data_IF_293042693533
#
_entry.id   IF_293042693533
#
_cell.length_a   1.000
_cell.length_b   1.000
_cell.length_c   1.000
_cell.angle_alpha   90.00
_cell.angle_beta   90.00
_cell.angle_gamma   90.00
#
_symmetry.space_group_name_H-M   'P 1'
#
loop_
_entity.id
_entity.type
_entity.pdbx_description
1 polymer ?
#
# COMPACT_ATOMS: atom_id res chain seq x y z
N UNK A 1 -22.11 24.39 2.87
CA UNK A 1 -21.66 23.80 2.38
C UNK A 1 -22.84 22.23 2.76
N UNK A 2 -23.33 21.72 2.14
CA UNK A 2 -23.63 20.61 2.31
C UNK A 2 -22.78 19.60 3.05
N UNK A 3 -23.21 18.47 3.90
CA UNK A 3 -22.90 17.83 4.74
C UNK A 3 -21.85 16.78 4.17
N UNK A 4 -22.50 16.19 2.49
CA UNK A 4 -21.73 15.43 1.85
C UNK A 4 -20.60 15.87 1.23
N UNK A 5 -20.55 17.03 0.91
CA UNK A 5 -19.35 18.21 0.26
C UNK A 5 -17.75 17.93 0.91
N UNK A 6 -18.23 18.22 2.83
CA UNK A 6 -17.76 18.69 3.74
C UNK A 6 -16.52 16.57 3.94
N UNK A 7 -17.88 15.76 3.88
CA UNK A 7 -17.28 14.38 3.70
C UNK A 7 -16.71 13.75 2.79
N UNK A 8 -16.86 14.47 1.32
CA UNK A 8 -16.19 14.21 0.10
C UNK A 8 -15.11 14.97 0.04
N UNK A 9 -14.89 16.65 0.06
CA UNK A 9 -13.70 17.25 0.39
C UNK A 9 -12.92 16.76 1.34
N UNK A 10 -12.99 16.76 2.60
CA UNK A 10 -11.81 16.62 4.00
C UNK A 10 -11.06 15.24 3.55
N UNK A 11 -11.45 13.81 2.63
CA UNK A 11 -10.63 12.69 2.67
C UNK A 11 -9.32 12.82 1.52
N UNK A 12 -10.07 14.01 0.45
CA UNK A 12 -9.96 14.44 -1.00
C UNK A 12 -8.62 15.16 -0.55
N UNK A 13 -8.68 16.16 0.15
CA UNK A 13 -7.94 17.29 0.72
C UNK A 13 -6.73 16.30 1.66
N UNK A 14 -7.18 16.07 2.21
CA UNK A 14 -6.17 14.66 2.75
C UNK A 14 -5.36 13.61 1.75
N UNK A 15 -5.80 13.40 1.26
CA UNK A 15 -5.01 12.14 -0.04
C UNK A 15 -4.22 13.45 -0.64
N UNK A 16 -4.88 14.27 -1.26
CA UNK A 16 -3.81 15.90 -1.90
C UNK A 16 -2.47 16.34 -0.78
N UNK A 17 -3.37 16.68 0.10
CA UNK A 17 -2.09 16.85 1.38
C UNK A 17 -0.96 15.75 1.42
N UNK A 18 -1.21 14.32 1.77
CA UNK A 18 -0.69 13.40 2.17
C UNK A 18 0.57 12.93 0.49
N UNK A 19 -0.24 13.04 -0.78
CA UNK A 19 0.39 12.93 -1.80
C UNK A 19 1.76 13.86 -1.84
N UNK A 20 1.12 15.07 -1.48
CA UNK A 20 2.15 16.66 -1.07
C UNK A 20 3.69 16.41 -0.43
N UNK A 21 2.97 15.42 0.65
CA UNK A 21 3.94 15.30 1.75
C UNK A 21 4.59 13.92 1.23
N UNK A 22 4.34 13.09 0.74
CA UNK A 22 5.33 11.82 0.03
C UNK A 22 6.08 12.27 -0.80
N UNK A 23 5.70 12.82 -1.67
CA UNK A 23 6.58 13.56 -2.70
C UNK A 23 7.44 14.39 -2.33
N UNK A 24 7.33 15.70 -1.03
CA UNK A 24 8.32 16.77 -0.31
C UNK A 24 9.23 15.68 0.13
N UNK A 25 9.19 14.10 1.06
CA UNK A 25 10.01 13.33 1.73
C UNK A 25 10.69 12.55 0.28
N UNK A 26 9.93 12.06 -0.66
CA UNK A 26 10.99 11.47 -1.62
C UNK A 26 11.89 12.09 -1.99
N UNK A 27 11.73 13.79 -2.56
CA UNK A 27 12.39 14.67 -2.99
C UNK A 27 13.59 14.87 -1.55
N UNK A 28 13.58 15.08 -1.04
CA UNK A 28 14.27 15.62 0.51
C UNK A 28 15.07 14.29 0.42
N UNK A 29 14.87 13.23 1.00
CA UNK A 29 15.53 12.19 1.27
C UNK A 29 15.72 11.83 0.71
N UNK A 30 15.83 11.99 -0.44
CA UNK A 30 17.02 11.35 -2.17
C UNK A 30 18.13 12.22 -1.94
N UNK A 31 18.50 13.43 -1.31
CA UNK A 31 19.65 13.90 -1.77
C UNK A 31 20.80 13.18 -0.64
N UNK A 32 21.37 12.62 -0.41
CA UNK A 32 22.18 11.75 0.59
C UNK A 32 23.04 10.65 -0.03
N UNK A 33 22.99 10.60 -0.81
CA UNK A 33 23.79 9.63 -1.68
C UNK A 33 25.17 9.93 -1.68
N UNK A 34 25.99 8.77 -0.88
CA UNK A 34 27.26 8.28 -0.80
C UNK A 34 27.42 8.11 -2.78
N UNK A 35 28.58 8.63 -2.97
CA UNK A 35 28.95 8.72 -4.30
C UNK A 35 29.46 7.02 -4.85
N UNK A 36 29.23 6.88 -5.76
CA UNK A 36 28.75 5.90 -7.13
C UNK A 36 30.02 5.06 -6.77
N UNK A 37 29.70 3.83 -6.90
CA UNK A 37 31.04 3.03 -7.35
C UNK A 37 32.12 2.61 -8.84
N UNK A 38 30.76 2.82 -9.35
CA UNK A 38 31.04 2.32 -10.73
C UNK A 38 29.90 3.33 -11.60
N UNK A 39 29.96 3.59 -12.92
CA UNK A 39 28.82 4.26 -13.76
C UNK A 39 27.43 3.32 -14.15
N UNK A 40 27.77 2.00 -13.99
CA UNK A 40 27.04 0.95 -13.70
C UNK A 40 26.54 1.14 -12.81
N UNK A 41 26.61 1.49 -11.32
CA UNK A 41 26.11 1.33 -9.95
C UNK A 41 25.05 2.81 -10.06
N UNK A 42 25.98 3.98 -10.91
CA UNK A 42 25.13 5.18 -11.29
C UNK A 42 23.74 4.61 -12.37
N UNK A 43 23.59 4.29 -12.85
CA UNK A 43 22.78 4.11 -13.93
C UNK A 43 21.97 2.83 -13.49
N UNK A 44 22.18 1.66 -12.91
CA UNK A 44 21.34 1.31 -11.84
C UNK A 44 20.42 1.85 -11.14
N UNK A 45 20.96 2.76 -10.04
CA UNK A 45 20.28 3.45 -9.08
C UNK A 45 19.41 5.08 -10.49
N UNK A 46 19.90 5.42 -11.05
CA UNK A 46 18.62 5.88 -11.96
C UNK A 46 17.79 4.94 -12.52
N UNK A 47 18.08 4.20 -12.73
CA UNK A 47 16.96 2.87 -13.53
C UNK A 47 15.97 2.76 -12.10
N UNK A 48 16.06 2.24 -11.15
CA UNK A 48 15.71 1.98 -10.17
C UNK A 48 14.93 3.19 -9.36
N UNK A 49 15.28 4.69 -9.71
CA UNK A 49 15.04 6.16 -9.24
C UNK A 49 13.89 6.09 -10.27
N UNK A 50 13.67 6.07 -11.76
CA UNK A 50 12.69 6.59 -12.57
C UNK A 50 11.54 5.07 -12.41
N UNK A 51 11.83 3.56 -12.49
CA UNK A 51 10.94 3.16 -11.70
C UNK A 51 10.06 3.13 -10.73
N UNK A 52 11.04 3.65 -9.87
CA UNK A 52 9.94 3.58 -8.97
C UNK A 52 8.96 5.33 -8.60
N UNK A 53 9.88 6.07 -9.82
CA UNK A 53 8.47 7.39 -9.90
C UNK A 53 7.42 6.98 -10.70
N UNK A 54 8.18 6.53 -11.59
CA UNK A 54 6.39 6.15 -12.68
C UNK A 54 5.37 5.33 -11.79
N UNK A 55 6.04 4.22 -10.74
CA UNK A 55 5.27 3.21 -10.07
C UNK A 55 4.10 4.43 -9.31
N UNK A 56 4.72 5.28 -8.25
CA UNK A 56 4.19 6.40 -7.92
C UNK A 56 3.14 7.35 -8.41
N UNK A 57 3.83 7.88 -9.48
CA UNK A 57 2.90 7.92 -10.93
C UNK A 57 1.58 7.57 -10.71
N UNK A 58 1.30 6.33 -11.18
CA UNK A 58 0.71 5.32 -11.25
C UNK A 58 -0.21 5.02 -10.33
N UNK A 59 -0.08 5.21 -8.96
CA UNK A 59 -0.51 4.60 -8.01
C UNK A 59 -1.39 5.63 -7.50
N UNK A 60 -0.71 7.74 -7.77
CA UNK A 60 -1.29 8.66 -7.33
C UNK A 60 -2.93 9.17 -8.62
N UNK A 61 -2.40 8.55 -9.86
CA UNK A 61 -3.26 8.95 -11.02
C UNK A 61 -4.24 7.75 -10.61
N UNK A 62 -4.44 6.50 -10.83
CA UNK A 62 -5.23 6.19 -10.99
C UNK A 62 -6.63 6.37 -9.98
N UNK A 63 -6.30 6.53 -8.81
CA UNK A 63 -7.67 7.50 -7.88
C UNK A 63 -7.89 8.55 -7.93
N UNK A 64 -7.22 9.54 -8.93
CA UNK A 64 -7.62 10.63 -9.84
C UNK A 64 -8.99 10.14 -10.90
N UNK A 65 -8.22 9.18 -11.40
CA UNK A 65 -8.64 9.07 -13.16
C UNK A 65 -10.02 7.96 -12.32
N UNK A 66 -9.92 7.07 -11.42
CA UNK A 66 -11.02 5.94 -11.33
C UNK A 66 -12.43 6.56 -11.34
N UNK A 67 -12.59 7.60 -10.75
CA UNK A 67 -14.54 8.28 -10.18
C UNK A 67 -14.74 8.46 -11.88
N UNK A 68 -13.79 9.09 -12.77
CA UNK A 68 -14.30 9.25 -14.08
C UNK A 68 -14.63 8.32 -14.75
N UNK A 69 -14.11 7.21 -14.61
CA UNK A 69 -14.42 5.87 -15.53
C UNK A 69 -15.26 5.27 -14.65
N UNK A 70 -15.53 5.14 -13.25
CA UNK A 70 -16.73 4.97 -12.42
C UNK A 70 -18.25 5.14 -12.83
N UNK A 71 -18.24 6.77 -13.44
CA UNK A 71 -19.17 7.22 -13.79
C UNK A 71 -19.79 6.41 -14.97
N UNK A 72 -19.30 6.01 -15.63
CA UNK A 72 -19.93 5.17 -17.03
C UNK A 72 -20.93 3.94 -16.51
N UNK A 73 -21.00 3.40 -15.21
CA UNK A 73 -21.48 2.64 -14.67
C UNK A 73 -22.26 3.22 -13.32
N UNK A 74 -23.69 2.43 -13.37
CA UNK A 74 -24.83 3.10 -12.27
C UNK A 74 -25.45 1.88 -11.64
N UNK A 75 -25.78 2.53 -10.42
CA UNK A 75 -26.33 1.55 -9.45
C UNK A 75 -25.46 1.02 -9.04
N UNK A 76 -25.77 -0.15 -7.72
CA UNK A 76 -24.23 -0.82 -6.61
C UNK A 76 -22.84 -1.42 -7.48
N UNK A 77 -23.11 -1.24 -8.69
CA UNK A 77 -21.99 -1.79 -9.13
C UNK A 77 -20.99 -0.71 -8.87
N UNK A 78 -21.19 0.47 -9.20
CA UNK A 78 -20.43 1.75 -9.64
C UNK A 78 -19.69 2.10 -8.61
N UNK A 79 -20.14 1.48 -6.97
CA UNK A 79 -19.35 1.72 -5.72
C UNK A 79 -18.60 0.21 -5.65
N UNK A 80 -18.51 -0.69 -6.31
CA UNK A 80 -17.55 -2.09 -5.97
C UNK A 80 -16.39 -1.32 -7.33
N UNK A 81 -16.44 -0.93 -8.59
CA UNK A 81 -15.59 -0.34 -8.96
C UNK A 81 -15.33 0.49 -8.69
N UNK A 82 -15.65 1.61 -7.61
CA UNK A 82 -14.79 2.58 -6.98
C UNK A 82 -14.17 2.32 -5.93
N UNK A 83 -14.56 1.16 -5.01
CA UNK A 83 -13.95 0.21 -3.52
C UNK A 83 -12.56 -0.55 -4.79
N UNK A 84 -12.68 -0.92 -5.94
CA UNK A 84 -11.99 -1.50 -6.87
C UNK A 84 -10.38 -0.82 -7.13
N UNK A 85 -10.41 0.39 -7.23
CA UNK A 85 -9.55 1.93 -7.61
C UNK A 85 -8.67 1.53 -6.97
N UNK A 86 -8.08 1.39 -5.60
CA UNK A 86 -7.00 1.46 -5.29
C UNK A 86 -6.49 0.12 -5.42
N UNK A 87 -7.12 -0.72 -5.61
CA UNK A 87 -6.44 -2.47 -6.12
C UNK A 87 -5.87 -2.13 -7.42
N UNK A 88 -6.57 -1.90 -8.55
CA UNK A 88 -5.89 -1.11 -10.33
C UNK A 88 -4.77 -0.19 -9.97
N UNK A 89 -4.87 0.73 -8.68
CA UNK A 89 -4.00 1.68 -8.51
C UNK A 89 -2.00 0.66 -7.98
N UNK A 90 -2.59 0.08 -7.09
CA UNK A 90 -1.53 -1.07 -6.77
C UNK A 90 -0.68 -2.22 -7.61
N UNK A 91 -1.85 -2.62 -7.96
CA UNK A 91 -1.42 -3.86 -9.41
C UNK A 91 -0.50 -2.96 -10.56
N UNK A 92 -0.73 -1.49 -10.72
CA UNK A 92 0.01 -1.09 -11.34
C UNK A 92 1.19 -0.46 -11.20
N UNK A 93 0.90 -0.32 -9.51
CA UNK A 93 2.59 0.39 -9.46
C UNK A 93 3.57 -1.18 -9.01
N UNK A 94 3.17 -2.27 -8.31
CA UNK A 94 3.74 -3.58 -8.13
C UNK A 94 4.35 -4.21 -9.78
N UNK A 95 3.40 -3.81 -11.60
CA UNK A 95 3.64 -4.15 -12.17
C UNK A 95 4.49 -3.11 -12.75
N UNK A 96 4.69 -2.09 -12.30
CA UNK A 96 5.82 -1.21 -12.92
C UNK A 96 7.17 -2.01 -12.03
N UNK A 97 6.81 -2.05 -10.86
CA UNK A 97 8.30 -2.51 -10.48
C UNK A 97 8.50 -4.31 -10.85
N UNK A 98 7.53 -4.71 -11.53
CA UNK A 98 7.93 -6.19 -11.97
C UNK A 98 8.75 -6.04 -13.32
N UNK A 99 8.50 -4.70 -14.19
CA UNK A 99 8.59 -4.64 -15.42
C UNK A 99 10.21 -3.86 -14.98
N UNK A 100 10.42 -3.02 -14.22
CA UNK A 100 11.32 -2.23 -14.02
C UNK A 100 13.05 -3.34 -13.39
N UNK A 101 12.42 -4.51 -12.82
CA UNK A 101 13.19 -5.36 -12.55
C UNK A 101 13.62 -6.79 -13.20
N UNK A 102 12.51 -7.05 -14.41
CA UNK A 102 12.84 -7.57 -15.62
C UNK A 102 13.66 -7.19 -16.34
N UNK A 103 13.76 -5.80 -16.90
CA UNK A 103 14.37 -5.26 -17.58
C UNK A 103 15.51 -4.14 -16.94
N UNK A 104 16.24 -4.90 -16.16
CA UNK A 104 17.43 -4.67 -15.14
C UNK A 104 18.49 -4.82 -16.26
N UNK A 105 19.83 -4.42 -16.21
CA UNK A 105 20.75 -3.83 -16.99
C UNK A 105 21.97 -5.48 -16.86
N UNK A 106 21.32 -6.06 -17.97
CA UNK A 106 22.69 -7.41 -18.08
C UNK A 106 23.32 -7.07 -17.80
N UNK A 107 24.83 -8.33 -16.86
CA UNK A 107 26.12 -7.80 -17.05
C UNK A 107 26.60 -8.04 -18.15
N UNK A 108 27.33 -7.42 -19.03
CA UNK A 108 27.95 -7.16 -19.73
C UNK A 108 29.75 -7.35 -19.83
N UNK A 109 30.36 -8.08 -19.46
CA UNK A 109 31.49 -8.18 -18.98
C UNK A 109 32.32 -9.66 -19.82
N UNK A 110 33.51 -9.77 -19.92
CA UNK A 110 34.25 -10.79 -20.28
C UNK A 110 34.58 -12.19 -19.19
N UNK A 111 34.65 -11.24 -17.94
CA UNK A 111 34.62 -12.11 -17.16
C UNK A 111 33.49 -12.63 -15.82
N UNK A 112 33.33 -13.62 -16.09
CA UNK A 112 31.95 -14.44 -15.57
C UNK A 112 32.16 -14.56 -13.88
N UNK A 113 32.32 -13.74 -12.98
CA UNK A 113 32.27 -14.14 -11.43
C UNK A 113 30.83 -14.55 -10.95
N UNK A 114 30.83 -15.53 -10.55
CA UNK A 114 29.83 -15.93 -10.20
C UNK A 114 29.60 -16.52 -8.51
N UNK A 115 29.54 -15.95 -7.57
CA UNK A 115 29.10 -15.70 -6.34
C UNK A 115 28.08 -16.94 -5.62
N UNK A 116 28.67 -17.76 -5.10
CA UNK A 116 27.83 -18.94 -5.00
C UNK A 116 27.06 -18.88 -3.64
N UNK A 117 26.73 -17.83 -3.69
CA UNK A 117 25.64 -17.13 -2.30
C UNK A 117 24.24 -17.34 -2.65
N UNK A 118 23.93 -18.10 -1.59
CA UNK A 118 21.67 -18.83 -1.98
C UNK A 118 21.97 -17.55 -0.89
N UNK A 119 20.67 -16.75 -1.78
CA UNK A 119 20.07 -15.57 -1.61
C UNK A 119 18.45 -15.75 -0.87
N UNK A 120 18.18 -15.42 -0.29
CA UNK A 120 16.97 -15.60 -0.34
C UNK A 120 16.02 -14.45 -0.04
N UNK A 121 14.41 -14.32 -0.17
CA UNK A 121 13.96 -13.04 -0.10
C UNK A 121 13.41 -12.64 1.43
N UNK A 122 13.92 -13.54 2.56
CA UNK A 122 14.22 -13.31 3.67
C UNK A 122 15.46 -11.94 4.27
N UNK A 123 16.29 -11.92 2.69
CA UNK A 123 17.67 -11.32 3.43
C UNK A 123 17.45 -10.13 2.58
N UNK A 124 16.42 -10.23 1.65
CA UNK A 124 16.14 -8.40 1.37
C UNK A 124 14.91 -7.86 1.59
N UNK A 125 13.42 -8.53 1.80
CA UNK A 125 12.55 -8.14 2.28
C UNK A 125 12.35 -7.82 3.89
N UNK A 126 12.53 -6.63 4.47
CA UNK A 126 12.36 -6.56 5.92
C UNK A 126 10.91 -7.40 6.20
N UNK A 127 11.35 -8.10 7.28
CA UNK A 127 10.01 -9.29 7.92
C UNK A 127 8.74 -8.09 8.65
N UNK A 128 9.43 -7.13 9.31
CA UNK A 128 7.90 -6.70 9.85
C UNK A 128 7.84 -5.99 8.64
N UNK A 129 8.00 -5.49 7.67
CA UNK A 129 7.30 -4.75 6.57
C UNK A 129 6.53 -5.88 5.59
N UNK A 130 6.73 -6.50 5.74
CA UNK A 130 6.06 -8.17 5.33
C UNK A 130 4.60 -8.67 6.01
N UNK A 131 5.20 -8.63 6.99
CA UNK A 131 4.43 -8.90 8.52
C UNK A 131 3.13 -7.68 8.44
N UNK A 132 3.75 -6.66 8.39
CA UNK A 132 2.57 -5.26 8.23
C UNK A 132 1.38 -5.69 7.01
N UNK A 133 2.02 -6.08 5.49
CA UNK A 133 1.45 -6.56 4.80
C UNK A 133 0.46 -7.02 4.89
N UNK A 134 0.63 -8.36 5.44
CA UNK A 134 -0.09 -9.64 5.60
C UNK A 134 -0.88 -9.24 6.95
N UNK A 135 -0.72 -8.38 7.95
CA UNK A 135 -1.49 -7.66 8.73
C UNK A 135 -2.77 -7.27 8.27
N UNK A 136 -2.56 -6.29 7.43
CA UNK A 136 -3.72 -5.61 6.55
C UNK A 136 -4.35 -6.35 5.70
N UNK A 137 -4.15 -7.33 5.01
CA UNK A 137 -4.75 -8.34 4.15
C UNK A 137 -5.50 -9.10 5.47
N UNK A 138 -4.71 -9.64 6.76
CA UNK A 138 -5.52 -10.30 7.04
C UNK A 138 -6.81 -9.35 8.10
N UNK A 139 -6.61 -8.15 8.60
CA UNK A 139 -7.55 -7.40 8.43
C UNK A 139 -8.73 -7.12 7.77
N UNK A 140 -8.45 -6.96 6.61
CA UNK A 140 -9.40 -7.13 5.30
C UNK A 140 -10.15 -8.23 5.35
N UNK A 141 -9.50 -9.48 5.18
CA UNK A 141 -9.86 -10.65 5.96
C UNK A 141 -11.01 -10.73 6.78
N UNK A 142 -11.06 -10.32 8.16
CA UNK A 142 -11.96 -10.11 9.21
C UNK A 142 -12.71 -9.40 9.14
N UNK A 143 -12.79 -7.97 8.50
CA UNK A 143 -13.38 -7.06 8.03
C UNK A 143 -14.40 -7.43 6.77
N UNK A 144 -14.14 -8.18 6.15
CA UNK A 144 -15.18 -8.98 5.03
C UNK A 144 -15.93 -9.89 5.18
N UNK A 145 -15.55 -10.76 6.65
CA UNK A 145 -15.97 -11.49 6.90
C UNK A 145 -17.36 -11.19 7.89
N UNK A 146 -17.02 -9.97 8.97
CA UNK A 146 -17.74 -9.46 9.85
C UNK A 146 -19.14 -8.59 9.18
N UNK A 147 -18.77 -8.30 8.46
CA UNK A 147 -19.61 -7.55 7.27
C UNK A 147 -20.19 -8.55 6.62
N UNK A 148 -19.63 -9.33 6.22
CA UNK A 148 -20.32 -10.48 5.39
C UNK A 148 -21.84 -11.08 6.40
N UNK A 149 -21.21 -11.65 7.89
CA UNK A 149 -22.40 -11.90 8.80
C UNK A 149 -22.95 -10.82 9.29
N UNK A 150 -22.67 -9.73 9.30
CA UNK A 150 -23.89 -8.14 10.00
C UNK A 150 -24.57 -8.04 8.20
N UNK A 151 -24.22 -7.69 7.58
CA UNK A 151 -24.93 -7.45 6.24
C UNK A 151 -26.70 -8.02 6.29
N UNK A 152 -27.46 -6.99 5.91
CA UNK A 152 -28.68 -6.87 5.05
C UNK A 152 -28.68 -7.09 3.57
N UNK A 153 -29.12 -7.99 3.37
CA UNK A 153 -28.90 -7.97 1.55
C UNK A 153 -27.61 -7.97 1.08
N UNK A 154 -26.78 -8.40 2.10
CA UNK A 154 -25.41 -8.45 1.42
C UNK A 154 -24.74 -7.22 1.27
N UNK A 155 -25.20 -5.67 1.27
CA UNK A 155 -24.75 -4.36 0.95
C UNK A 155 -24.86 -3.63 1.78
N UNK A 156 -25.93 -3.63 2.84
CA UNK A 156 -26.76 -2.95 3.87
C UNK A 156 -26.26 -3.02 5.08
N UNK A 157 -26.57 -2.78 5.96
CA UNK A 157 -27.30 -2.47 7.11
C UNK A 157 -28.24 -2.04 8.05
N UNK A 158 -29.48 -2.80 8.61
CA UNK A 158 -30.87 -2.84 9.09
C UNK A 158 -31.03 -2.89 10.26
N UNK A 159 -31.84 -2.02 10.90
CA UNK A 159 -32.58 -1.87 12.06
C UNK A 159 -33.72 -1.67 12.25
N UNK A 160 -34.62 -2.97 12.55
CA UNK A 160 -36.27 -2.80 13.07
C UNK A 160 -36.01 -2.13 14.09
N UNK A 161 -37.45 -1.31 14.17
CA UNK A 161 -38.06 -0.30 15.54
C UNK A 161 -39.53 -0.39 15.23
N UNK A 162 -39.95 -0.09 16.39
CA UNK A 162 -41.55 -0.12 16.37
C UNK A 162 -42.76 0.12 15.49
N UNK A 163 -42.01 1.31 14.93
CA UNK A 163 -42.81 1.93 13.79
C UNK A 163 -42.27 1.54 12.51
N UNK A 164 -41.57 0.58 12.43
CA UNK A 164 -40.57 0.38 10.91
C UNK A 164 -39.57 0.03 10.93
N UNK A 165 -38.46 0.29 9.96
CA UNK A 165 -37.27 -0.28 9.35
C UNK A 165 -36.30 0.78 8.58
N UNK A 166 -35.14 0.71 9.52
CA UNK A 166 -33.91 1.81 8.81
C UNK A 166 -33.07 0.61 8.31
N UNK A 167 -32.31 1.54 6.94
CA UNK A 167 -31.53 0.79 6.06
C UNK A 167 -30.71 1.81 5.86
N UNK A 168 -28.94 1.56 5.51
CA UNK A 168 -27.91 2.48 5.45
C UNK A 168 -26.97 1.45 4.87
N UNK A 169 -26.48 2.12 3.65
CA UNK A 169 -25.30 1.74 2.26
C UNK A 169 -24.60 2.94 2.27
N UNK A 170 -23.66 2.65 1.53
CA UNK A 170 -23.13 1.36 1.06
C UNK A 170 -22.36 0.82 2.87
N UNK A 171 -22.65 -0.70 2.69
CA UNK A 171 -22.57 -0.75 3.74
C UNK A 171 -21.04 -2.36 3.54
N UNK A 172 -19.84 -2.64 3.88
CA UNK A 172 -19.18 -3.18 3.78
C UNK A 172 -19.37 -5.25 3.69
N UNK A 173 -20.65 -5.57 3.34
CA UNK A 173 -21.25 -6.74 3.05
C UNK A 173 -20.43 -7.61 2.33
N UNK A 174 -20.78 -8.80 2.09
CA UNK A 174 -20.23 -9.98 0.79
C UNK A 174 -20.53 -9.02 -0.55
N UNK A 175 -21.53 -8.61 -0.91
CA UNK A 175 -21.24 -7.78 -2.00
C UNK A 175 -19.87 -7.19 -2.48
N UNK A 176 -19.58 -6.20 -1.40
CA UNK A 176 -18.28 -5.07 -1.59
C UNK A 176 -16.79 -6.67 -0.89
N UNK A 177 -17.31 -6.81 0.10
CA UNK A 177 -16.30 -7.02 0.95
C UNK A 177 -15.23 -7.95 -0.12
N UNK A 178 -16.37 -9.13 -0.72
CA UNK A 178 -15.48 -10.47 -1.34
C UNK A 178 -14.63 -9.71 -2.22
N UNK A 179 -14.86 -8.77 -3.57
CA UNK A 179 -14.46 -8.53 -4.28
C UNK A 179 -12.90 -7.31 -3.89
N UNK A 180 -13.22 -6.72 -3.06
CA UNK A 180 -11.97 -6.08 -1.99
C UNK A 180 -11.17 -7.09 -1.58
N UNK A 181 -11.70 -8.51 -0.54
CA UNK A 181 -10.56 -9.29 -0.51
C UNK A 181 -9.86 -9.56 -1.16
N UNK A 182 -10.17 -10.02 -2.57
CA UNK A 182 -9.82 -10.96 -3.72
C UNK A 182 -8.35 -9.67 -4.08
N UNK A 183 -9.13 -8.52 -4.14
CA UNK A 183 -8.05 -7.68 -4.71
C UNK A 183 -6.98 -7.53 -4.35
N UNK A 184 -7.15 -7.54 -2.70
CA UNK A 184 -5.73 -6.94 -1.50
C UNK A 184 -5.01 -8.28 -2.31
N UNK A 185 -5.61 -9.13 -1.65
CA UNK A 185 -4.86 -10.53 -1.33
C UNK A 185 -4.36 -10.79 -3.31
N UNK A 186 -4.38 -10.22 -4.20
CA UNK A 186 -3.80 -10.20 -5.64
C UNK A 186 -2.47 -9.01 -5.73
N UNK A 187 -3.08 -7.81 -4.62
CA UNK A 187 -1.50 -7.14 -4.22
C UNK A 187 -0.90 -7.23 -3.73
N UNK A 188 -0.74 -8.41 -2.46
CA UNK A 188 -0.01 -9.01 -1.82
C UNK A 188 0.88 -10.18 -2.17
N UNK A 189 -0.12 -10.88 -3.04
CA UNK A 189 0.56 -12.18 -4.12
C UNK A 189 1.52 -11.25 -5.45
N UNK A 190 1.19 -10.64 -5.95
CA UNK A 190 2.13 -10.16 -6.88
C UNK A 190 3.27 -9.13 -6.23
N UNK A 191 2.98 -8.76 -4.97
CA UNK A 191 3.80 -8.42 -4.12
C UNK A 191 5.48 -8.93 -4.04
N UNK A 192 4.85 -10.09 -3.11
CA UNK A 192 5.26 -11.38 -3.37
C UNK A 192 5.96 -12.06 -4.32
N UNK A 193 5.93 -12.02 -5.65
CA UNK A 193 6.01 -12.11 -6.88
C UNK A 193 7.18 -11.44 -7.16
N UNK A 194 6.81 -10.17 -6.86
CA UNK A 194 7.92 -8.88 -7.41
C UNK A 194 9.33 -8.91 -6.13
N UNK A 195 9.56 -9.01 -4.90
CA UNK A 195 10.22 -9.90 -3.95
C UNK A 195 10.74 -10.82 -4.32
N UNK A 196 10.47 -11.81 -4.84
CA UNK A 196 11.05 -13.21 -5.35
C UNK A 196 11.81 -12.45 -6.44
N UNK A 197 11.62 -11.90 -7.38
CA UNK A 197 12.69 -11.19 -8.76
C UNK A 197 13.57 -10.35 -8.35
N UNK A 198 13.17 -9.76 -7.12
CA UNK A 198 14.30 -8.65 -6.57
C UNK A 198 15.03 -9.62 -5.86
N UNK A 199 14.90 -10.94 -5.36
CA UNK A 199 16.11 -11.70 -4.81
C UNK A 199 16.83 -11.78 -5.69
N UNK A 200 16.13 -12.64 -6.75
CA UNK A 200 16.84 -13.45 -7.90
C UNK A 200 17.51 -12.76 -9.05
N UNK A 201 17.35 -11.56 -9.13
CA UNK A 201 17.91 -10.36 -10.08
C UNK A 201 19.53 -11.03 -10.24
N UNK A 202 20.22 -10.94 -11.50
CA UNK A 202 21.34 -10.60 -11.20
C UNK A 202 22.38 -9.50 -10.95
N UNK A 203 23.47 -9.87 -9.85
CA UNK A 203 24.11 -8.90 -9.84
C UNK A 203 25.03 -7.70 -10.70
N UNK A 204 24.83 -5.99 -10.03
CA UNK A 204 25.05 -5.33 -10.72
C UNK A 204 27.04 -5.48 -11.07
N UNK A 205 27.40 -5.20 -12.55
CA UNK A 205 28.53 -5.43 -12.55
C UNK A 205 29.35 -4.51 -12.48
N UNK A 206 31.24 -5.00 -11.61
CA UNK A 206 31.46 -4.51 -10.56
C UNK A 206 31.08 -3.25 -9.64
N UNK A 207 30.20 -4.04 -9.05
CA UNK A 207 29.57 -3.24 -7.40
C UNK A 207 29.43 -4.31 -6.53
N UNK A 208 30.38 -4.00 -5.33
CA UNK A 208 30.22 -4.80 -3.87
C UNK A 208 29.20 -5.47 -4.09
N UNK A 209 29.46 -6.96 -3.45
CA UNK A 209 28.05 -7.12 -2.90
C UNK A 209 27.19 -6.63 -2.06
N UNK A 210 28.33 -6.05 -0.85
CA UNK A 210 26.90 -5.06 -0.16
C UNK A 210 26.44 -3.96 -0.53
N UNK A 211 26.95 -3.68 -1.65
CA UNK A 211 26.06 -2.37 -2.16
C UNK A 211 24.25 -3.37 -2.86
N UNK A 212 25.31 -4.00 -3.94
CA UNK A 212 23.91 -4.59 -4.47
C UNK A 212 22.88 -5.48 -3.90
N UNK A 213 23.29 -5.78 -2.36
CA UNK A 213 22.00 -6.16 -1.32
C UNK A 213 21.60 -5.04 -0.83
N UNK A 214 22.38 -3.70 -0.51
CA UNK A 214 21.49 -2.36 -0.10
C UNK A 214 20.74 -2.27 -1.54
N UNK A 215 21.00 -2.10 -2.71
CA UNK A 215 20.00 -1.79 -3.64
C UNK A 215 18.54 -2.78 -3.98
N UNK A 216 19.38 -3.85 -3.72
CA UNK A 216 17.95 -4.80 -3.29
C UNK A 216 17.33 -4.56 -2.52
N UNK A 217 17.47 -4.76 -0.74
CA UNK A 217 16.53 -4.19 0.34
C UNK A 217 16.06 -3.04 -0.09
N UNK A 218 16.31 -1.83 -0.64
CA UNK A 218 15.63 -0.39 -1.28
C UNK A 218 14.82 -0.85 -2.01
N UNK A 219 14.71 -1.75 -3.06
CA UNK A 219 13.66 -2.05 -4.03
C UNK A 219 12.80 -2.69 -3.19
N UNK A 220 13.16 -3.52 -2.45
CA UNK A 220 11.86 -4.63 -1.33
C UNK A 220 11.49 -3.05 -1.03
N UNK A 221 12.31 -2.73 -0.19
CA UNK A 221 11.42 -1.41 0.69
C UNK A 221 10.09 -0.75 -0.04
N UNK A 222 10.78 0.10 -1.45
CA UNK A 222 9.62 0.68 -1.85
C UNK A 222 8.25 -0.24 -2.45
N UNK A 223 8.86 -1.29 -3.00
CA UNK A 223 7.34 -2.12 -3.23
C UNK A 223 7.10 -2.75 -2.25
N UNK A 224 7.16 -2.90 -0.93
CA UNK A 224 6.40 -3.13 0.46
C UNK A 224 5.65 -1.56 0.47
N UNK A 225 6.03 -0.66 0.84
CA UNK A 225 5.46 0.38 0.92
C UNK A 225 4.02 1.33 0.31
N UNK A 226 4.55 0.82 -0.81
CA UNK A 226 3.29 1.07 -2.08
C UNK A 226 2.34 0.45 -2.02
N UNK A 227 2.33 -1.44 -2.03
CA UNK A 227 1.51 -2.16 -1.67
C UNK A 227 0.97 -1.94 -0.35
N UNK A 228 1.73 -1.95 0.88
CA UNK A 228 1.35 -1.56 2.43
C UNK A 228 0.15 -0.43 2.23
N UNK A 229 0.38 0.55 1.46
CA UNK A 229 -0.26 1.89 1.11
C UNK A 229 -1.87 1.51 0.86
N UNK A 230 -2.23 0.66 -0.61
CA UNK A 230 -3.01 0.38 -0.86
C UNK A 230 -4.01 -0.46 -0.17
N UNK A 231 -3.23 -1.71 0.08
CA UNK A 231 -3.97 -2.78 1.35
C UNK A 231 -4.45 -2.10 2.71
N UNK A 232 -3.77 -1.09 3.05
CA UNK A 232 -4.14 -0.40 4.62
C UNK A 232 -5.08 0.84 4.34
N UNK A 233 -5.17 1.16 2.90
CA UNK A 233 -6.32 2.33 2.74
C UNK A 233 -7.83 1.65 2.21
N UNK A 234 -7.38 0.50 1.80
CA UNK A 234 -8.72 0.10 1.59
C UNK A 234 -9.43 -0.85 2.80
N UNK A 235 -8.29 -1.18 3.65
CA UNK A 235 -9.06 -1.54 5.10
C UNK A 235 -9.75 -0.25 5.94
N UNK A 236 -9.06 0.64 5.66
CA UNK A 236 -9.46 2.15 6.19
C UNK A 236 -10.42 2.25 5.68
N UNK A 237 -10.85 2.23 4.07
CA UNK A 237 -11.85 2.35 3.56
C UNK A 237 -13.28 1.75 3.93
N UNK A 238 -13.11 0.69 4.08
CA UNK A 238 -14.17 -0.68 4.76
C UNK A 238 -14.42 -0.12 5.55
N UNK A 239 -13.98 0.17 7.20
CA UNK A 239 -13.76 0.84 8.69
C UNK A 239 -14.87 1.94 8.30
N UNK A 240 -14.10 2.90 7.14
CA UNK A 240 -15.51 4.22 7.32
C UNK A 240 -16.58 3.72 6.50
N UNK A 241 -16.95 3.12 5.61
CA UNK A 241 -18.15 3.10 5.30
C UNK A 241 -18.81 2.30 5.56
N UNK A 242 -18.37 1.18 6.50
CA UNK A 242 -18.66 0.13 7.46
C UNK A 242 -19.38 1.51 8.53
N UNK A 243 -18.60 2.18 8.87
CA UNK A 243 -19.02 2.67 10.39
C UNK A 243 -19.83 3.70 10.70
N UNK A 244 -19.79 4.69 9.24
CA UNK A 244 -20.70 5.74 8.58
C UNK A 244 -22.35 4.90 8.28
N UNK A 245 -22.50 3.66 7.89
CA UNK A 245 -23.98 3.04 7.97
C UNK A 245 -24.00 2.42 9.27
N UNK A 246 -23.48 1.98 9.81
CA UNK A 246 -24.10 1.54 11.48
C UNK A 246 -24.15 3.15 12.02
N UNK A 247 -23.22 3.60 11.47
CA UNK A 247 -23.89 5.19 12.49
C UNK A 247 -24.95 5.85 12.43
N UNK A 248 -25.41 5.94 10.81
CA UNK A 248 -26.42 6.70 9.98
C UNK A 248 -28.20 5.86 10.43
N UNK A 249 -27.63 4.23 10.98
CA UNK A 249 -28.86 3.75 11.75
C UNK A 249 -28.89 3.63 12.80
N UNK A 250 -28.04 4.40 13.80
CA UNK A 250 -28.31 4.68 15.42
C UNK A 250 -29.38 5.79 15.33
N UNK A 251 -29.55 6.91 14.64
CA UNK A 251 -30.29 8.21 14.44
C UNK A 251 -31.59 7.63 14.07
N UNK A 252 -32.55 7.71 14.68
CA UNK A 252 -34.28 7.44 14.03
C UNK A 252 -34.61 8.65 13.50
N UNK A 253 -35.28 8.66 12.75
CA UNK A 253 -35.54 10.04 11.83
C UNK A 253 -37.17 10.29 12.24
N UNK A 254 -37.59 9.34 13.24
CA UNK A 254 -39.12 9.82 14.07
C UNK A 254 -39.25 10.30 15.04
N UNK A 255 -40.25 10.79 15.26
CA UNK A 255 -40.53 12.00 16.30
C UNK A 255 -40.01 11.15 17.67
N UNK A 256 -40.50 10.11 17.97
CA UNK A 256 -40.23 9.02 19.60
C UNK A 256 -39.22 8.30 19.06
N UNK A 257 -38.49 7.93 17.87
CA UNK A 257 -37.54 6.72 17.71
C UNK A 257 -36.09 7.13 18.57
N UNK A 258 -36.35 6.37 19.66
CA UNK A 258 -34.92 6.56 20.20
C UNK A 258 -33.87 6.23 19.52
N UNK A 259 -32.82 6.95 20.07
CA UNK A 259 -31.06 6.38 19.60
C UNK A 259 -30.64 5.28 20.11
N UNK A 260 -30.39 4.42 18.93
CA UNK A 260 -29.68 3.25 19.36
C UNK A 260 -28.25 3.37 19.95
N UNK A 261 -27.79 3.65 21.20
CA UNK A 261 -26.39 3.91 21.61
C UNK A 261 -25.19 3.07 21.49
N UNK A 262 -25.90 1.67 21.04
CA UNK A 262 -24.93 0.31 20.83
C UNK A 262 -24.65 0.67 19.56
N UNK A 263 -25.13 0.81 18.48
CA UNK A 263 -24.92 1.28 16.86
C UNK A 263 -24.36 2.81 16.61
N UNK A 264 -24.41 3.71 18.00
CA UNK A 264 -23.57 4.59 17.42
C UNK A 264 -22.09 4.42 18.14
N UNK A 265 -22.18 3.67 19.02
CA UNK A 265 -20.56 3.25 19.78
C UNK A 265 -19.39 2.72 18.38
N UNK A 266 -20.87 1.42 18.48
CA UNK A 266 -19.54 0.42 17.22
C UNK A 266 -19.09 1.51 16.07
N UNK A 267 -20.63 2.56 15.46
CA UNK A 267 -20.09 2.92 14.58
C UNK A 267 -19.13 4.43 14.80
N UNK A 268 -19.17 4.91 15.55
CA UNK A 268 -17.96 5.73 15.95
C UNK A 268 -17.30 4.89 15.76
N UNK A 269 -16.44 3.86 16.66
CA UNK A 269 -15.02 3.13 16.80
C UNK A 269 -15.13 2.86 15.35
N UNK A 270 -15.39 2.13 14.65
CA UNK A 270 -15.15 1.66 13.44
C UNK A 270 -14.92 3.33 12.05
N UNK A 271 -15.08 4.30 12.81
CA UNK A 271 -14.66 5.54 12.42
C UNK A 271 -13.26 5.90 12.84
N UNK A 272 -13.08 5.68 13.85
CA UNK A 272 -12.31 6.55 14.60
C UNK A 272 -10.65 5.12 14.35
N UNK A 273 -11.41 3.61 14.57
CA UNK A 273 -10.40 3.33 13.94
C UNK A 273 -10.28 3.25 12.15
N UNK A 274 -11.04 3.70 11.00
CA UNK A 274 -10.40 4.15 9.66
C UNK A 274 -9.20 5.13 9.62
N UNK A 275 -9.59 6.10 10.60
CA UNK A 275 -8.45 7.08 10.98
C UNK A 275 -6.92 6.77 11.35
N UNK A 276 -6.91 5.74 12.31
CA UNK A 276 -5.70 5.52 13.10
C UNK A 276 -5.42 4.19 12.12
N UNK A 277 -6.16 3.51 11.42
CA UNK A 277 -5.47 2.79 10.27
C UNK A 277 -5.14 3.20 8.90
N UNK A 278 -5.88 4.30 8.61
CA UNK A 278 -5.14 5.25 7.50
C UNK A 278 -3.78 5.92 8.12
N UNK A 279 -4.10 6.37 8.76
CA UNK A 279 -2.84 7.17 9.58
C UNK A 279 -1.86 5.98 9.88
N UNK A 280 -1.74 5.14 10.33
CA UNK A 280 -0.45 3.85 10.39
C UNK A 280 -0.20 3.62 9.16
N UNK A 281 -0.99 3.59 8.12
CA UNK A 281 -0.35 2.78 6.63
C UNK A 281 0.26 3.97 6.37
N UNK A 282 -0.20 5.62 5.87
CA UNK A 282 0.43 6.48 5.67
C UNK A 282 2.11 6.49 6.22
N UNK A 283 1.95 6.79 7.46
CA UNK A 283 3.22 6.74 8.29
C UNK A 283 4.49 5.11 7.79
N UNK A 284 3.85 4.26 7.91
CA UNK A 284 4.16 3.34 7.59
C UNK A 284 4.99 3.44 5.69
N UNK A 285 4.28 3.89 5.34
CA UNK A 285 4.96 4.40 3.68
C UNK A 285 5.62 5.19 3.38
N UNK A 286 6.15 6.31 4.24
CA UNK A 286 6.68 7.36 4.21
C UNK A 286 8.01 7.20 4.93
N UNK A 287 7.59 6.51 6.07
CA UNK A 287 9.03 6.37 6.49
C UNK A 287 10.49 5.74 6.15
N UNK A 288 11.18 7.10 6.30
CA UNK A 288 13.03 6.52 5.76
C UNK A 288 12.84 5.04 6.63
N UNK A 289 13.50 4.11 5.22
CA UNK A 289 13.52 2.61 5.64
C UNK A 289 15.23 3.55 6.26
N UNK A 290 15.68 2.70 7.70
CA UNK A 290 17.24 2.64 8.13
C UNK A 290 17.99 2.04 6.91
N UNK A 291 18.84 2.03 6.09
CA UNK A 291 19.99 1.27 5.25
C UNK A 291 20.17 0.94 6.66
N UNK A 292 20.32 -0.61 6.65
CA UNK A 292 20.27 -1.27 7.61
C UNK A 292 22.35 -2.07 7.17
N UNK A 293 23.02 -1.21 6.47
CA UNK A 293 24.93 -1.14 6.14
C UNK A 293 25.02 -0.14 6.29
N UNK A 294 24.70 1.21 6.78
CA UNK A 294 25.04 2.86 6.50
C UNK A 294 25.96 2.17 8.02
N UNK A 295 25.91 1.61 8.67
CA UNK A 295 26.85 1.66 10.23
C UNK A 295 28.28 0.91 9.65
N UNK A 296 29.59 1.38 10.20
CA UNK A 296 30.57 0.62 9.85
C UNK A 296 31.44 0.19 8.22
N UNK A 297 32.01 1.51 7.71
CA UNK A 297 33.36 1.09 7.06
C UNK A 297 34.17 1.25 7.90
N UNK A 298 34.97 0.25 8.72
CA UNK A 298 35.98 0.35 9.22
C UNK A 298 37.24 1.13 7.85
N UNK A 299 37.39 2.16 8.47
CA UNK A 299 38.53 2.98 7.11
C UNK A 299 39.47 1.99 7.73
N UNK A 300 40.05 1.08 8.22
CA UNK A 300 41.24 0.97 8.60
C UNK A 300 41.82 0.38 7.27
N UNK A 301 43.24 1.04 7.42
CA UNK A 301 44.32 0.84 5.92
C UNK A 301 44.46 -0.65 6.07
N UNK A 302 44.09 -0.76 4.89
CA UNK A 302 44.74 -2.12 3.87
C UNK A 302 46.06 -2.64 4.36
N UNK A 303 46.19 -4.10 5.10
CA UNK A 303 47.08 -4.50 5.67
C UNK A 303 48.45 -4.52 4.47
N UNK A 304 49.09 -3.58 4.54
CA UNK A 304 50.41 -3.71 3.85
C UNK A 304 50.52 -4.75 2.85
N UNK A 305 50.67 -4.96 1.48
CA UNK A 305 50.83 -6.31 0.80
C UNK A 305 52.56 -6.77 1.78
N UNK A 306 52.28 -7.97 1.73
CA UNK A 306 53.47 -8.56 2.43
C UNK A 306 54.70 -8.75 1.08
N UNK A 307 55.78 -7.76 1.45
CA UNK A 307 57.00 -8.48 0.72
C UNK A 307 57.19 -9.60 0.03
N UNK A 308 57.77 -9.73 -1.18
CA UNK A 308 57.73 -10.94 -1.80
C UNK A 308 59.23 -11.12 -1.74
#
# INVERSE_FOLDING_TARGET
MSLGLLVVAVPVVLLVALATVVIVVVLVVGRSSAPDPSQAAAAARRHAGGVSAIAWLGLVLAPVLGPALSGTVRGPAQGVLLGLVPTVAGVLFVGVHAVGELTWPRPTGTVRRAGLDRRTTADVAPRGLRGFLWGWTALVLVLAVVGGAVATGGRQVSRVVEDGGMSAGPFPGWFYGLPLLVACLVVAAATEAVLHVVASRPAVVDAQPRWDLALRQLSAHRVLRGAQLVVGLTAAGVLLYGGLAVRNISHALVEDGATSLPHLVIGTIALALAVVVGLTTVVVAVLPGRPAGALAVPTGPLPDALPR
#
